data_IF_456278570437
#
_entry.id   IF_456278570437
#
_cell.length_a   1.000
_cell.length_b   1.000
_cell.length_c   1.000
_cell.angle_alpha   90.00
_cell.angle_beta   90.00
_cell.angle_gamma   90.00
#
_symmetry.space_group_name_H-M   'P 1'
#
loop_
_entity.id
_entity.type
_entity.pdbx_description
1 polymer ?
#
# COMPACT_ATOMS: atom_id res chain seq x y z
N UNK A 1 14.10 -13.59 2.16
CA UNK A 1 13.14 -11.86 2.44
C UNK A 1 13.60 -10.99 3.53
N UNK A 2 12.93 -10.06 2.89
CA UNK A 2 13.35 -8.76 4.48
C UNK A 2 12.13 -9.02 5.52
N UNK A 3 12.79 -9.37 6.93
CA UNK A 3 11.55 -9.65 8.24
C UNK A 3 11.96 -7.88 8.82
N UNK A 4 10.66 -7.46 8.71
CA UNK A 4 10.45 -6.17 9.51
C UNK A 4 8.79 -6.35 10.31
N UNK A 5 9.31 -5.62 11.93
CA UNK A 5 7.91 -5.34 12.95
C UNK A 5 6.93 -4.66 11.61
N UNK A 6 6.45 -5.19 10.42
CA UNK A 6 5.58 -4.40 9.85
C UNK A 6 4.53 -5.18 9.52
N UNK A 7 3.32 -4.74 9.49
CA UNK A 7 2.15 -5.55 9.15
C UNK A 7 1.81 -4.43 7.68
N UNK A 8 1.47 -5.38 6.60
CA UNK A 8 0.96 -4.34 4.93
C UNK A 8 -0.62 -4.89 5.23
N UNK A 9 -1.55 -3.78 5.09
CA UNK A 9 -2.91 -3.45 5.02
C UNK A 9 -3.31 -3.30 3.79
N UNK A 10 -3.96 -3.73 3.03
CA UNK A 10 -4.88 -3.66 1.96
C UNK A 10 -6.38 -4.05 1.87
N UNK A 11 -7.08 -2.60 2.03
CA UNK A 11 -8.33 -2.93 1.81
C UNK A 11 -8.51 -2.49 0.36
N UNK A 12 -9.61 -3.87 -0.53
CA UNK A 12 -9.67 -4.06 -1.76
C UNK A 12 -11.48 -4.15 -1.42
N UNK A 13 -11.85 -4.10 -2.95
CA UNK A 13 -13.26 -4.36 -3.43
C UNK A 13 -12.89 -4.50 -4.91
N UNK A 14 -13.10 -5.59 -5.32
CA UNK A 14 -12.83 -6.33 -6.46
C UNK A 14 -14.20 -5.73 -7.58
N UNK A 15 -13.72 -4.51 -8.57
CA UNK A 15 -15.09 -4.35 -9.64
C UNK A 15 -14.33 -4.42 -10.53
N UNK A 16 -13.21 -4.44 -11.00
CA UNK A 16 -12.28 -4.89 -12.48
C UNK A 16 -11.49 -5.93 -12.72
N UNK A 17 -11.56 -6.75 -13.56
CA UNK A 17 -10.53 -7.54 -14.11
C UNK A 17 -8.76 -6.72 -13.59
N UNK A 18 -8.52 -5.80 -13.83
CA UNK A 18 -7.75 -4.67 -13.64
C UNK A 18 -7.08 -5.07 -12.18
N UNK A 19 -8.32 -5.09 -11.08
CA UNK A 19 -7.76 -4.97 -9.60
C UNK A 19 -8.02 -6.88 -9.21
N UNK A 20 -8.04 -7.54 -9.72
CA UNK A 20 -8.02 -8.93 -9.53
C UNK A 20 -6.22 -8.92 -9.77
N UNK A 21 -5.89 -8.74 -11.14
CA UNK A 21 -4.52 -8.91 -11.21
C UNK A 21 -3.75 -7.98 -10.75
N UNK A 22 -4.20 -7.06 -10.14
CA UNK A 22 -3.12 -6.42 -9.40
C UNK A 22 -2.98 -6.46 -8.06
N UNK A 23 -4.29 -7.32 -7.38
CA UNK A 23 -4.33 -7.61 -6.13
C UNK A 23 -3.19 -9.13 -6.00
N UNK A 24 -3.26 -9.70 -6.82
CA UNK A 24 -2.66 -11.51 -7.23
C UNK A 24 -1.08 -11.03 -7.36
N UNK A 25 -0.91 -9.88 -8.57
CA UNK A 25 0.97 -9.16 -8.47
C UNK A 25 0.69 -8.41 -6.88
N UNK A 26 0.62 -8.04 -6.38
CA UNK A 26 1.22 -7.27 -4.87
C UNK A 26 1.08 -8.22 -3.66
N UNK A 27 -0.13 -9.25 -3.55
CA UNK A 27 0.26 -9.84 -2.32
C UNK A 27 1.79 -10.74 -3.27
N UNK A 28 1.73 -11.65 -4.13
CA UNK A 28 3.24 -12.30 -4.83
C UNK A 28 3.98 -11.62 -4.29
N UNK A 29 4.07 -10.21 -4.67
CA UNK A 29 5.13 -9.17 -4.65
C UNK A 29 5.55 -9.32 -3.17
N UNK A 30 4.75 -8.88 -2.26
CA UNK A 30 4.87 -8.82 -1.04
C UNK A 30 5.90 -10.14 -0.42
N UNK A 31 5.00 -11.03 -0.25
CA UNK A 31 5.13 -12.47 -0.56
C UNK A 31 6.60 -13.24 -0.78
N UNK A 32 6.80 -12.54 -1.53
CA UNK A 32 8.62 -12.77 -2.56
C UNK A 32 9.35 -12.37 -1.69
N UNK A 33 9.17 -10.83 -1.52
CA UNK A 33 10.51 -9.89 -0.60
C UNK A 33 10.50 -9.85 0.76
N UNK A 34 9.33 -9.98 1.24
CA UNK A 34 8.96 -9.88 2.65
C UNK A 34 8.34 -10.94 3.84
N UNK A 35 9.10 -10.89 4.79
CA UNK A 35 8.83 -11.94 5.41
C UNK A 35 7.77 -11.27 6.92
N UNK A 36 6.76 -10.33 6.36
CA UNK A 36 5.63 -9.84 6.78
C UNK A 36 4.18 -10.12 7.10
N UNK A 37 3.69 -9.68 8.13
CA UNK A 37 2.45 -9.89 8.04
C UNK A 37 1.64 -9.34 7.26
N UNK A 38 0.55 -9.87 6.58
CA UNK A 38 -0.18 -9.07 5.38
C UNK A 38 -2.09 -9.57 5.73
N UNK A 39 -2.59 -8.53 5.56
CA UNK A 39 -4.07 -8.35 6.26
C UNK A 39 -4.80 -7.50 5.31
N UNK A 40 -5.65 -8.19 4.55
CA UNK A 40 -6.76 -8.14 3.41
C UNK A 40 -8.08 -8.08 3.67
N UNK A 41 -8.37 -6.55 4.00
CA UNK A 41 -10.02 -6.74 4.17
C UNK A 41 -10.66 -6.82 2.67
N UNK A 42 -11.35 -7.29 1.95
CA UNK A 42 -12.42 -7.65 0.55
C UNK A 42 -13.40 -7.09 1.63
N UNK A 43 -13.79 -5.81 0.96
CA UNK A 43 -15.47 -4.96 0.83
C UNK A 43 -16.13 -4.71 0.09
N UNK A 44 -17.29 -6.10 -0.24
CA UNK A 44 -18.22 -6.19 -1.73
C UNK A 44 -19.96 -7.19 -1.62
N UNK A 45 -20.37 -6.81 -2.12
CA UNK A 45 -21.39 -7.59 -2.28
C UNK A 45 -21.55 -9.16 -2.33
N UNK A 46 -20.19 -9.67 -2.91
CA UNK A 46 -19.94 -11.14 -3.19
C UNK A 46 -18.18 -10.94 -3.03
N UNK A 47 -17.87 -12.32 -2.17
CA UNK A 47 -16.72 -12.89 -1.96
C UNK A 47 -16.05 -13.22 -3.65
N UNK A 48 -14.62 -12.43 -4.00
CA UNK A 48 -14.66 -12.37 -5.20
C UNK A 48 -12.56 -12.78 -4.77
N UNK A 49 -12.02 -11.97 -3.94
CA UNK A 49 -10.78 -11.66 -3.87
C UNK A 49 -10.46 -12.95 -3.84
N UNK A 50 -10.94 -13.75 -2.67
CA UNK A 50 -10.19 -15.26 -1.98
C UNK A 50 -9.59 -16.06 -2.76
N UNK A 51 -9.69 -15.93 -4.83
CA UNK A 51 -9.32 -16.58 -5.73
C UNK A 51 -8.21 -15.95 -6.28
N UNK A 52 -7.76 -14.78 -6.48
CA UNK A 52 -6.72 -13.63 -5.99
C UNK A 52 -5.41 -14.20 -5.62
N UNK A 53 -6.07 -14.82 -4.20
CA UNK A 53 -4.69 -14.39 -2.90
C UNK A 53 -4.14 -15.43 -2.84
N UNK A 54 -3.01 -15.75 -2.75
CA UNK A 54 -1.94 -16.62 -2.29
C UNK A 54 -2.35 -17.72 -1.26
N UNK A 55 -2.24 -18.78 -1.20
CA UNK A 55 -2.44 -19.34 0.42
C UNK A 55 -1.33 -19.29 0.92
N UNK A 56 -0.99 -18.82 1.91
CA UNK A 56 0.10 -18.61 2.92
C UNK A 56 -0.54 -17.65 4.02
N UNK A 57 0.55 -18.64 5.46
CA UNK A 57 0.26 -18.17 6.58
C UNK A 57 0.49 -17.12 6.98
N UNK A 58 1.31 -16.05 6.40
CA UNK A 58 1.28 -14.14 6.49
C UNK A 58 0.09 -13.67 6.59
N UNK A 59 -0.66 -14.30 5.41
CA UNK A 59 -2.24 -13.78 4.63
C UNK A 59 -3.31 -14.05 6.47
N UNK A 60 -3.69 -12.54 6.40
CA UNK A 60 -4.97 -12.86 7.24
C UNK A 60 -6.43 -11.81 5.95
N UNK A 61 -6.90 -12.96 5.69
CA UNK A 61 -7.86 -12.11 4.80
C UNK A 61 -9.04 -12.03 5.52
N UNK A 62 -10.11 -11.27 5.45
CA UNK A 62 -11.44 -10.26 5.77
C UNK A 62 -11.92 -10.56 4.79
N UNK A 63 -13.38 -10.74 4.96
CA UNK A 63 -14.37 -10.63 3.65
C UNK A 63 -15.70 -9.43 5.03
N UNK A 64 -16.15 -8.48 4.32
CA UNK A 64 -16.97 -7.34 4.79
C UNK A 64 -17.98 -7.82 3.78
N UNK A 65 -19.32 -7.99 3.99
CA UNK A 65 -20.23 -8.09 3.47
C UNK A 65 -20.97 -6.61 3.39
N UNK A 66 -21.05 -6.18 1.71
CA UNK A 66 -21.55 -5.23 2.18
C UNK A 66 -23.30 -5.19 1.19
N UNK A 67 -24.30 -3.75 1.69
CA UNK A 67 -25.32 -3.72 0.49
C UNK A 67 -25.54 -3.87 -0.40
N UNK A 68 -26.46 -3.54 -1.59
CA UNK A 68 -26.39 -3.14 -2.76
C UNK A 68 -25.79 -1.73 -2.60
N UNK A 69 -25.34 -0.84 -3.60
CA UNK A 69 -24.99 0.21 -3.47
C UNK A 69 -24.38 1.16 -2.30
N UNK A 70 -23.84 0.03 -1.03
CA UNK A 70 -23.27 0.67 -0.33
C UNK A 70 -21.72 1.09 -0.68
N UNK A 71 -21.36 2.18 -0.56
CA UNK A 71 -20.31 2.55 -0.81
C UNK A 71 -18.63 2.11 0.09
N UNK A 72 -17.56 1.39 -1.02
CA UNK A 72 -16.76 1.08 -0.20
C UNK A 72 -15.81 2.04 0.45
N UNK A 73 -15.84 1.45 2.01
CA UNK A 73 -15.52 2.72 2.94
C UNK A 73 -13.59 1.93 3.50
N UNK A 74 -12.68 3.14 2.57
CA UNK A 74 -11.46 2.37 2.65
C UNK A 74 -11.00 2.89 4.26
N UNK A 75 -11.47 4.21 4.32
CA UNK A 75 -10.78 4.07 5.96
C UNK A 75 -10.94 3.69 6.84
N UNK A 76 -12.34 3.04 7.40
CA UNK A 76 -13.10 2.35 8.11
C UNK A 76 -12.01 0.85 8.13
N UNK A 77 -11.92 0.38 7.08
CA UNK A 77 -11.53 -1.06 6.99
C UNK A 77 -9.66 -0.76 7.34
N UNK A 78 -9.04 0.22 7.09
CA UNK A 78 -7.61 0.79 7.54
C UNK A 78 -7.94 0.40 8.99
N UNK A 79 -9.03 1.33 9.71
CA UNK A 79 -8.30 1.40 10.93
C UNK A 79 -9.21 0.48 11.74
N UNK A 80 -9.58 -0.70 11.24
CA UNK A 80 -10.03 -1.97 11.38
C UNK A 80 -8.93 -2.93 11.30
N UNK A 81 -8.27 -2.98 10.34
CA UNK A 81 -6.83 -3.63 10.29
C UNK A 81 -5.57 -3.45 11.69
N UNK A 82 -5.68 -1.98 11.44
CA UNK A 82 -4.82 -1.50 12.27
C UNK A 82 -5.04 -1.85 13.80
N UNK A 83 -6.00 -2.12 14.18
CA UNK A 83 -6.45 -2.96 15.66
C UNK A 83 -5.70 -4.01 15.45
N UNK A 84 -6.42 -4.89 14.89
CA UNK A 84 -5.65 -6.07 14.16
C UNK A 84 -4.67 -6.65 13.86
N UNK A 85 -3.75 -5.79 13.96
CA UNK A 85 -2.61 -5.88 13.69
C UNK A 85 -1.50 -5.68 15.07
N UNK A 86 -0.93 -6.89 14.53
CA UNK A 86 0.35 -7.30 16.27
C UNK A 86 1.72 -6.50 16.26
N UNK A 87 1.92 -5.94 14.52
CA UNK A 87 3.19 -5.72 14.80
C UNK A 87 3.38 -3.91 15.16
N UNK A 88 4.84 -3.83 15.28
CA UNK A 88 4.64 -2.02 15.59
C UNK A 88 4.54 -0.95 14.99
N UNK A 89 4.97 -1.20 13.74
CA UNK A 89 4.71 -0.76 12.08
C UNK A 89 3.53 -1.41 11.30
N UNK A 90 2.75 -0.26 10.86
CA UNK A 90 1.53 -0.82 9.72
C UNK A 90 2.00 0.15 8.67
N UNK A 91 1.65 -0.37 7.64
CA UNK A 91 1.55 -0.13 6.46
C UNK A 91 0.04 -0.26 5.61
N UNK A 92 -0.59 1.33 5.01
CA UNK A 92 -1.15 1.44 4.83
C UNK A 92 -1.07 1.36 2.96
N UNK A 93 -1.60 -0.09 2.22
CA UNK A 93 -1.04 -0.10 0.76
C UNK A 93 -2.17 -0.21 -0.08
N UNK A 94 -1.94 0.60 -1.60
CA UNK A 94 -2.73 0.46 -2.04
C UNK A 94 -2.85 -0.99 -2.94
N UNK A 95 -3.60 -1.14 -3.29
CA UNK A 95 -3.42 -2.63 -4.32
C UNK A 95 -2.91 -3.20 -5.63
N UNK A 96 -2.71 -1.54 -6.34
CA UNK A 96 -2.05 -1.23 -7.48
C UNK A 96 -0.55 -0.50 -7.43
N UNK A 97 0.26 -0.72 -6.75
CA UNK A 97 1.14 -0.02 -6.24
C UNK A 97 2.73 -0.97 -5.93
N UNK A 98 3.56 -0.98 -6.01
CA UNK A 98 4.61 -1.22 -6.00
C UNK A 98 5.98 -0.81 -5.95
N UNK A 99 7.02 -0.73 -4.61
CA UNK A 99 7.96 -0.24 -4.15
C UNK A 99 9.47 -1.15 -4.36
N UNK A 100 10.44 -0.50 -4.45
CA UNK A 100 11.65 -0.68 -4.54
C UNK A 100 11.36 -1.93 -2.88
N UNK A 101 12.07 -3.29 -2.59
CA UNK A 101 11.98 -3.39 -1.67
C UNK A 101 12.91 -2.78 -0.33
N UNK A 102 13.82 -2.29 -1.01
CA UNK A 102 14.50 -1.03 -0.16
C UNK A 102 14.30 0.12 0.21
N UNK A 103 13.19 0.46 -0.28
CA UNK A 103 12.52 1.47 0.11
C UNK A 103 11.38 1.52 0.93
N UNK A 104 10.64 0.36 1.05
CA UNK A 104 9.93 -0.16 2.30
C UNK A 104 10.98 -0.60 3.25
N UNK A 105 11.94 -1.37 3.72
CA UNK A 105 12.84 -1.35 4.50
C UNK A 105 13.37 -0.52 5.10
N UNK A 106 13.59 1.01 4.31
CA UNK A 106 14.41 1.97 4.77
C UNK A 106 13.39 2.68 5.47
N UNK A 107 12.17 2.98 4.89
CA UNK A 107 11.14 3.88 5.44
C UNK A 107 10.57 3.12 7.10
N UNK A 108 10.70 1.67 6.86
CA UNK A 108 10.57 1.03 8.60
C UNK A 108 11.38 1.40 9.44
N UNK A 109 12.79 1.67 8.92
CA UNK A 109 13.77 2.07 9.75
C UNK A 109 13.80 2.92 9.94
N UNK A 110 13.01 4.08 9.70
CA UNK A 110 13.17 5.68 9.91
C UNK A 110 11.98 5.99 11.32
N UNK A 111 11.14 4.75 10.79
CA UNK A 111 9.87 4.95 12.48
C UNK A 111 10.25 4.11 13.00
N UNK A 112 11.39 3.05 13.15
CA UNK A 112 11.85 2.06 14.43
C UNK A 112 12.86 2.95 14.93
N UNK A 113 13.68 3.85 13.92
CA UNK A 113 15.41 3.70 14.85
C UNK A 113 15.57 5.22 14.74
N UNK A 114 15.06 6.22 13.76
CA UNK A 114 15.06 7.72 13.46
C UNK A 114 14.06 8.69 13.89
N UNK A 115 13.39 8.00 14.74
CA UNK A 115 12.26 9.13 15.18
C UNK A 115 10.69 9.35 14.79
N UNK A 116 10.65 8.95 13.46
CA UNK A 116 10.14 9.21 12.23
C UNK A 116 8.70 8.35 12.87
N UNK A 117 7.13 9.29 12.80
CA UNK A 117 5.97 8.61 13.36
C UNK A 117 5.37 8.18 11.82
N UNK A 118 5.36 8.85 10.93
CA UNK A 118 5.24 8.21 9.06
C UNK A 118 6.31 8.88 8.50
N UNK A 119 5.73 7.79 7.62
CA UNK A 119 6.98 7.62 6.38
C UNK A 119 6.03 7.31 5.19
N UNK A 120 6.12 8.25 4.30
CA UNK A 120 6.22 7.94 2.67
C UNK A 120 7.10 6.90 1.95
N UNK A 121 6.95 6.36 1.44
CA UNK A 121 8.47 5.11 0.87
C UNK A 121 8.80 5.81 -0.75
N UNK A 122 8.05 7.29 -0.66
CA UNK A 122 8.63 7.54 -2.16
C UNK A 122 8.80 8.94 -1.83
N UNK A 123 10.03 9.46 -3.06
CA UNK A 123 10.26 10.75 -2.65
C UNK A 123 8.86 11.90 -2.76
N UNK A 124 8.71 13.24 -2.93
CA UNK A 124 8.12 13.84 -3.42
C UNK A 124 8.41 14.70 -5.35
N UNK A 125 9.67 13.73 -5.79
CA UNK A 125 10.00 14.53 -6.74
C UNK A 125 8.99 14.15 -8.18
N UNK A 126 8.83 14.56 -9.31
CA UNK A 126 8.37 14.60 -10.52
C UNK A 126 8.78 12.82 -11.17
N UNK A 127 10.00 12.27 -10.29
CA UNK A 127 10.47 11.28 -10.64
C UNK A 127 10.52 9.71 -9.91
N UNK A 128 9.46 9.89 -9.58
CA UNK A 128 9.75 9.24 -8.02
C UNK A 128 8.30 7.76 -8.26
N UNK A 129 7.46 8.20 -9.44
CA UNK A 129 6.55 7.72 -9.16
C UNK A 129 6.35 7.21 -10.65
N UNK A 130 5.75 6.04 -10.86
CA UNK A 130 5.83 5.60 -12.69
C UNK A 130 4.00 5.12 -12.73
N UNK A 131 3.86 5.02 -13.37
CA UNK A 131 3.07 3.81 -13.71
C UNK A 131 3.04 3.03 -14.81
N UNK A 132 2.70 1.71 -14.53
CA UNK A 132 3.31 0.74 -15.52
C UNK A 132 2.25 0.03 -15.84
N UNK A 133 1.76 -0.56 -17.10
CA UNK A 133 0.69 -1.39 -17.42
C UNK A 133 1.34 -2.50 -18.63
N UNK A 134 1.47 -3.25 -17.17
CA UNK A 134 1.88 -4.91 -17.49
C UNK A 134 0.01 -5.70 -18.14
N UNK A 135 0.78 -6.78 -19.03
CA UNK A 135 -0.14 -7.32 -19.08
C UNK A 135 -0.09 -8.74 -18.77
N UNK A 136 -0.39 -8.49 -17.45
CA UNK A 136 -0.05 -9.45 -16.16
C UNK A 136 0.47 -10.51 -16.12
N UNK A 137 1.23 -10.70 -16.83
CA UNK A 137 1.87 -12.20 -16.76
C UNK A 137 3.58 -12.10 -16.28
N UNK A 138 3.85 -10.99 -15.83
CA UNK A 138 5.16 -10.89 -14.85
C UNK A 138 4.56 -11.40 -13.66
N UNK A 139 6.13 -12.81 -13.35
CA UNK A 139 5.58 -12.80 -11.66
C UNK A 139 6.33 -11.68 -10.85
N UNK A 140 6.24 -11.74 -9.61
CA UNK A 140 6.98 -11.03 -8.76
C UNK A 140 8.35 -10.43 -8.98
N UNK A 141 8.99 -11.65 -8.89
CA UNK A 141 10.95 -11.76 -9.43
C UNK A 141 10.42 -10.96 -10.30
N UNK A 142 10.34 -11.28 -11.59
CA UNK A 142 10.41 -10.92 -12.47
C UNK A 142 10.55 -9.07 -12.94
N UNK A 143 9.16 -9.17 -12.42
CA UNK A 143 8.68 -7.27 -11.97
C UNK A 143 9.63 -6.45 -11.32
N UNK A 144 10.22 -7.02 -10.01
CA UNK A 144 10.88 -6.76 -9.69
C UNK A 144 12.58 -6.11 -10.55
N UNK A 145 12.81 -7.75 -10.79
CA UNK A 145 14.11 -7.63 -11.70
C UNK A 145 14.25 -6.62 -12.60
N UNK A 146 12.92 -6.40 -13.54
CA UNK A 146 13.07 -5.65 -14.27
C UNK A 146 12.94 -4.12 -14.09
N UNK A 147 12.10 -3.74 -13.00
CA UNK A 147 11.80 -1.97 -12.77
C UNK A 147 12.76 -1.58 -12.00
N UNK A 148 13.29 -2.74 -10.65
CA UNK A 148 14.01 -2.00 -9.79
C UNK A 148 15.60 -2.22 -9.58
N UNK A 149 15.80 -2.62 -10.79
CA UNK A 149 17.50 -2.85 -10.87
C UNK A 149 18.60 -1.68 -11.27
N UNK A 150 17.89 -0.95 -11.24
CA UNK A 150 18.74 0.30 -12.07
C UNK A 150 18.14 1.27 -10.89
N UNK A 151 17.37 1.39 -9.56
CA UNK A 151 17.01 2.62 -9.41
C UNK A 151 15.66 2.61 -9.77
N UNK A 152 14.63 3.37 -8.67
CA UNK A 152 13.63 3.43 -8.68
C UNK A 152 13.16 4.76 -10.16
N UNK A 153 14.04 5.30 -10.32
CA UNK A 153 14.37 6.64 -10.80
C UNK A 153 13.82 6.21 -12.71
N UNK A 154 14.60 5.01 -12.99
CA UNK A 154 14.73 4.31 -14.43
C UNK A 154 14.29 2.84 -14.79
N UNK A 155 12.61 3.19 -15.04
CA UNK A 155 12.26 2.04 -16.09
C UNK A 155 13.08 1.74 -17.17
N UNK A 156 13.54 0.72 -17.69
CA UNK A 156 13.82 0.51 -18.63
C UNK A 156 13.15 0.71 -19.84
N UNK A 157 13.71 1.11 -21.21
CA UNK A 157 13.04 1.60 -22.06
C UNK A 157 12.74 0.01 -22.88
N UNK A 158 11.62 -0.57 -22.56
CA UNK A 158 11.17 -1.86 -23.28
C UNK A 158 10.28 -2.72 -22.29
N UNK A 159 9.99 -2.46 -21.21
CA UNK A 159 9.06 -3.33 -20.57
C UNK A 159 8.16 -2.82 -21.94
N UNK A 160 7.17 -4.01 -22.54
CA UNK A 160 6.45 -3.89 -23.41
C UNK A 160 4.78 -3.72 -22.55
N UNK A 161 4.60 -2.72 -22.12
CA UNK A 161 3.93 -2.14 -21.14
C UNK A 161 4.16 -0.52 -21.42
N UNK A 162 3.17 0.38 -21.83
CA UNK A 162 3.83 1.76 -21.29
C UNK A 162 3.71 2.08 -20.15
N UNK A 163 5.48 2.37 -19.85
CA UNK A 163 5.35 3.34 -18.92
C UNK A 163 5.28 4.55 -18.83
N UNK A 164 3.69 5.13 -18.37
CA UNK A 164 4.10 6.67 -18.33
C UNK A 164 4.45 7.46 -16.79
N UNK A 165 5.30 8.10 -17.59
CA UNK A 165 5.85 9.40 -16.45
C UNK A 165 4.77 10.26 -15.86
N UNK A 166 4.57 9.91 -14.19
CA UNK A 166 3.62 11.51 -13.88
C UNK A 166 4.20 12.34 -14.33
N UNK A 167 3.98 13.74 -15.00
CA UNK A 167 4.96 14.73 -14.84
C UNK A 167 3.94 15.82 -14.37
N UNK A 168 2.91 15.60 -13.86
CA UNK A 168 1.87 16.43 -13.55
C UNK A 168 1.17 16.22 -11.97
N UNK A 169 1.55 15.21 -11.53
CA UNK A 169 0.75 14.57 -10.58
C UNK A 169 1.25 13.63 -9.42
N UNK A 170 2.33 14.26 -9.13
CA UNK A 170 2.67 13.69 -8.02
C UNK A 170 1.90 13.67 -6.85
N UNK A 171 1.35 11.97 -6.26
CA UNK A 171 0.42 12.21 -5.16
C UNK A 171 1.63 12.13 -3.79
N UNK A 172 1.61 13.28 -3.31
CA UNK A 172 2.43 13.69 -1.88
C UNK A 172 1.94 13.09 -0.77
N UNK A 173 0.91 11.92 -0.42
CA UNK A 173 -0.03 11.63 0.14
C UNK A 173 -0.46 10.01 -0.28
N UNK A 174 -0.66 9.69 -1.51
CA UNK A 174 -0.95 8.68 -1.33
C UNK A 174 -0.65 7.28 -1.59
N UNK A 175 -1.02 6.00 -2.33
CA UNK A 175 -0.23 4.95 -2.72
C UNK A 175 0.31 4.20 -1.48
N UNK A 176 0.86 4.73 -0.39
CA UNK A 176 1.24 3.74 0.73
C UNK A 176 1.94 4.98 1.47
N UNK A 177 1.54 4.59 3.14
CA UNK A 177 2.02 5.18 4.07
C UNK A 177 2.44 4.16 5.31
N UNK A 178 3.62 4.22 5.57
CA UNK A 178 4.03 3.68 7.15
C UNK A 178 4.05 4.51 8.32
N UNK A 179 3.31 3.77 9.17
CA UNK A 179 2.96 4.55 10.53
C UNK A 179 3.92 3.50 11.51
N UNK A 180 4.58 4.44 12.54
CA UNK A 180 4.55 3.64 13.82
C UNK A 180 3.45 3.55 14.32
N UNK A 181 2.90 2.53 14.99
CA UNK A 181 1.49 2.34 15.36
C UNK A 181 0.85 3.21 16.41
N UNK A 182 2.22 3.02 17.31
CA UNK A 182 1.44 4.12 18.64
C UNK A 182 0.96 5.60 17.81
N UNK A 183 2.28 6.08 17.07
CA UNK A 183 1.73 7.38 16.52
C UNK A 183 0.38 6.96 15.63
N UNK A 184 0.05 6.48 14.95
CA UNK A 184 -1.12 6.33 14.02
C UNK A 184 -2.64 6.47 15.43
N UNK A 185 -2.55 5.60 15.97
CA UNK A 185 -3.28 5.95 17.36
C UNK A 185 -3.27 7.38 18.28
N UNK A 186 -2.44 7.43 17.89
CA UNK A 186 -1.87 9.35 18.90
C UNK A 186 -2.70 10.60 17.90
N UNK A 187 -2.53 9.97 16.24
CA UNK A 187 -2.77 10.79 15.31
C UNK A 187 -4.24 10.94 14.34
N UNK A 188 -4.99 9.72 16.03
CA UNK A 188 -6.32 9.35 15.49
C UNK A 188 -6.98 8.39 14.28
N UNK A 189 -5.76 7.96 13.57
CA UNK A 189 -6.20 6.85 12.80
C UNK A 189 -6.37 7.49 11.33
N UNK A 190 -7.52 7.04 10.84
CA UNK A 190 -8.02 7.48 9.40
C UNK A 190 -9.34 7.78 9.67
N UNK A 191 -9.73 8.98 9.16
CA UNK A 191 -11.25 9.99 9.48
C UNK A 191 -11.73 9.49 8.55
N UNK A 192 -12.90 8.80 9.37
CA UNK A 192 -14.20 7.69 8.80
C UNK A 192 -15.03 8.27 8.24
N UNK A 193 -15.49 9.85 8.36
CA UNK A 193 -15.94 10.69 7.53
C UNK A 193 -16.11 10.58 5.95
N UNK A 194 -14.20 10.33 5.46
CA UNK A 194 -14.29 9.66 4.22
C UNK A 194 -15.03 8.96 3.99
N UNK A 195 -16.37 8.64 3.76
CA UNK A 195 -17.10 6.89 3.37
C UNK A 195 -16.98 6.35 2.10
N UNK A 196 -16.34 7.55 0.82
CA UNK A 196 -15.96 7.06 -0.32
C UNK A 196 -14.89 7.63 -0.72
N UNK A 197 -14.63 7.56 -1.88
CA UNK A 197 -13.25 7.81 -3.01
C UNK A 197 -13.28 10.03 -2.38
N UNK A 198 -11.83 10.15 -1.15
CA UNK A 198 -12.24 11.29 -1.55
C UNK A 198 -10.91 11.83 -1.02
N UNK A 199 -10.97 12.96 -0.81
CA UNK A 199 -9.15 13.69 -0.28
C UNK A 199 -8.65 13.11 1.06
N UNK A 200 -8.82 12.21 1.87
CA UNK A 200 -8.48 11.25 2.94
C UNK A 200 -6.79 11.68 2.93
N UNK A 201 -6.43 11.25 1.92
CA UNK A 201 -4.78 11.01 2.01
C UNK A 201 -4.08 12.21 2.41
N UNK A 202 -4.67 13.68 1.57
CA UNK A 202 -3.98 14.61 1.79
C UNK A 202 -4.58 15.48 3.15
N UNK A 203 -5.96 14.62 3.35
CA UNK A 203 -6.47 15.24 4.94
C UNK A 203 -5.44 14.59 5.96
N UNK A 204 -4.91 13.17 6.14
CA UNK A 204 -4.48 12.24 7.17
C UNK A 204 -2.71 13.04 6.67
N UNK A 205 -2.19 13.25 5.26
CA UNK A 205 -0.66 13.94 5.88
C UNK A 205 -0.81 15.42 6.55
N UNK A 206 -1.95 16.41 5.82
CA UNK A 206 -2.05 17.67 6.78
C UNK A 206 -1.91 17.71 8.21
N UNK A 207 -3.17 16.99 8.79
CA UNK A 207 -3.53 16.60 9.72
C UNK A 207 -2.20 15.95 11.12
N UNK A 208 -1.65 14.97 10.35
CA UNK A 208 -0.18 15.13 10.94
C UNK A 208 0.87 15.79 10.77
N UNK A 209 1.11 16.56 10.08
CA UNK A 209 1.82 17.40 10.39
C UNK A 209 1.60 18.42 11.09
N UNK A 210 0.15 18.92 11.05
CA UNK A 210 -0.56 19.86 11.78
C UNK A 210 -0.58 19.94 13.72
N UNK A 211 -0.69 18.42 13.65
CA UNK A 211 -0.21 17.93 14.99
C UNK A 211 1.00 18.01 15.55
N UNK A 212 1.93 17.90 14.40
CA UNK A 212 3.39 17.88 14.85
C UNK A 212 3.93 16.90 14.96
N UNK A 213 3.30 15.67 14.55
CA UNK A 213 4.41 14.28 14.02
C UNK A 213 5.59 14.68 13.18
N UNK A 214 6.52 13.85 13.09
CA UNK A 214 7.53 13.78 12.27
C UNK A 214 7.09 12.83 10.97
N UNK A 215 6.78 13.41 10.11
CA UNK A 215 6.17 12.74 8.79
C UNK A 215 7.70 13.07 7.48
N UNK A 216 7.84 11.91 7.38
CA UNK A 216 8.38 12.08 6.30
C UNK A 216 8.66 11.30 4.60
N UNK A 217 9.52 11.82 3.60
CA UNK A 217 9.44 10.93 2.25
C UNK A 217 10.58 10.31 1.79
#
# INVERSE_FOLDING_TARGET
>A
MIKLPLTFMIPVKIDTSDRERNLFAVTNYLLHNFDCPIIITEADTEQKALEFIPNDERITYRFCKLKENEPFHRTKYLNEMTHLSSTECVANYDVDVMFDPKSLEYATNLLLNDGADVVYPFGRGEYDQVRVFCDGNLTAKEFVKQNFHQGPHMFPNGVEGQAMKYTQWTTLAGHCQLFKKKSYFDGYLENENFVSWGPEDAERLYRFETLGFDVRH
#
